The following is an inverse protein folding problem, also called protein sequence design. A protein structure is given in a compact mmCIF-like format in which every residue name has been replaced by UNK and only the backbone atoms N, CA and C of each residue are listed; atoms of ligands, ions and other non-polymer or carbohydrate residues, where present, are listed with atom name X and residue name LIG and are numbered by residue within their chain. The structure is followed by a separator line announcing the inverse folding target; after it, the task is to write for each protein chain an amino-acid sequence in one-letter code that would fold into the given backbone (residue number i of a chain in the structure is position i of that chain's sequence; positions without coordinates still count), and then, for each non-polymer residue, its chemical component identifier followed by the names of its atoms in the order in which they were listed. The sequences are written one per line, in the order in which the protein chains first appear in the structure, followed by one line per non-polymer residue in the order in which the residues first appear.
data_IF_058520431641
#
_entry.id   IF_058520431641
#
_cell.length_a   1.000
_cell.length_b   1.000
_cell.length_c   1.000
_cell.angle_alpha   90.00
_cell.angle_beta   90.00
_cell.angle_gamma   90.00
#
_symmetry.space_group_name_H-M   'P 1'
#
loop_
_entity.id
_entity.type
_entity.pdbx_description
1 polymer ?
#
# COMPACT_ATOMS: atom_id res chain seq x y z
N UNK A 1 -4.42 -10.94 -49.13
CA UNK A 1 -3.82 -10.40 -49.55
C UNK A 1 -2.60 -10.08 -49.69
N UNK A 2 -1.29 -10.12 -50.32
CA UNK A 2 -0.26 -9.87 -50.10
C UNK A 2 0.34 -8.82 -50.88
N UNK A 3 0.57 -7.54 -50.32
CA UNK A 3 0.78 -6.31 -51.65
C UNK A 3 2.59 -6.10 -51.47
N UNK A 4 3.29 -6.11 -52.48
CA UNK A 4 4.27 -5.73 -52.54
C UNK A 4 4.63 -3.69 -52.97
N UNK A 5 5.64 -3.17 -53.27
CA UNK A 5 5.74 -2.17 -53.34
C UNK A 5 4.94 -1.13 -53.68
N UNK A 6 4.00 -1.25 -52.85
CA UNK A 6 2.81 -0.23 -52.60
C UNK A 6 3.22 1.23 -51.65
N UNK A 7 3.52 2.00 -52.12
CA UNK A 7 3.44 3.13 -51.86
C UNK A 7 2.42 4.08 -50.68
N UNK A 8 0.94 3.32 -51.43
CA UNK A 8 -0.15 3.64 -50.49
C UNK A 8 -0.32 3.36 -49.45
N UNK A 9 0.07 2.12 -49.32
CA UNK A 9 0.34 1.21 -48.02
C UNK A 9 1.63 1.77 -47.29
N UNK A 10 2.56 2.12 -47.39
CA UNK A 10 3.72 2.66 -46.29
C UNK A 10 3.21 3.01 -45.27
N UNK A 11 3.48 3.19 -43.81
CA UNK A 11 3.34 3.72 -42.47
C UNK A 11 2.16 2.99 -41.94
N UNK A 12 0.80 2.65 -43.35
CA UNK A 12 -0.41 2.27 -42.73
C UNK A 12 -0.02 0.76 -42.04
N UNK A 13 -0.42 0.42 -40.91
CA UNK A 13 -0.54 -0.66 -39.75
C UNK A 13 -1.83 -0.33 -38.96
N UNK A 14 -2.80 -1.68 -38.65
CA UNK A 14 -3.40 -1.70 -37.55
C UNK A 14 -4.86 -2.57 -37.89
N UNK A 15 -5.87 -2.72 -37.34
CA UNK A 15 -7.37 -3.05 -37.53
C UNK A 15 -8.22 -2.18 -38.27
N UNK A 16 -9.36 -2.45 -39.25
CA UNK A 16 -9.67 -2.00 -39.75
C UNK A 16 -10.92 -2.48 -40.08
N UNK A 17 -12.01 -2.52 -39.07
CA UNK A 17 -13.62 -3.39 -39.14
C UNK A 17 -13.37 -4.48 -39.22
N UNK A 18 -13.58 -5.27 -40.41
CA UNK A 18 -13.44 -6.36 -40.65
C UNK A 18 -12.02 -7.35 -41.41
N UNK A 19 -10.80 -6.19 -41.52
CA UNK A 19 -9.62 -6.02 -41.97
C UNK A 19 -8.39 -5.62 -40.90
N UNK A 20 -7.30 -6.71 -41.34
CA UNK A 20 -6.14 -6.30 -40.24
C UNK A 20 -5.01 -6.11 -41.50
N UNK A 21 -4.35 -5.13 -41.00
CA UNK A 21 -3.01 -4.68 -42.22
C UNK A 21 -1.85 -4.64 -41.26
N UNK A 22 -0.85 -5.71 -41.85
CA UNK A 22 0.36 -5.69 -41.12
C UNK A 22 1.56 -5.28 -42.17
N UNK A 23 2.32 -4.23 -41.65
CA UNK A 23 3.37 -4.42 -42.03
C UNK A 23 4.84 -4.91 -41.80
N UNK A 24 5.31 -5.88 -43.40
CA UNK A 24 6.70 -6.40 -42.80
C UNK A 24 7.19 -5.89 -44.03
N UNK A 25 8.83 -6.21 -43.55
CA UNK A 25 9.87 -5.30 -44.32
C UNK A 25 9.76 -5.13 -45.87
N UNK A 26 9.09 -6.02 -46.52
CA UNK A 26 9.41 -6.73 -47.75
C UNK A 26 7.70 -6.95 -48.51
N UNK A 27 6.71 -6.21 -47.49
CA UNK A 27 5.56 -6.35 -48.25
C UNK A 27 4.38 -6.12 -47.34
N UNK A 28 3.34 -5.73 -47.43
CA UNK A 28 2.09 -5.44 -46.61
C UNK A 28 1.25 -6.31 -46.82
N UNK A 29 0.66 -6.84 -45.99
CA UNK A 29 -0.18 -7.95 -45.79
C UNK A 29 -1.22 -7.82 -44.70
N UNK A 30 -2.44 -7.93 -45.88
CA UNK A 30 -4.01 -7.37 -45.73
C UNK A 30 -4.82 -9.00 -45.50
N UNK A 31 -5.51 -9.43 -44.24
CA UNK A 31 -6.23 -10.03 -44.00
C UNK A 31 -7.27 -9.78 -43.52
N UNK A 32 -8.49 -10.55 -43.82
CA UNK A 32 -9.42 -10.54 -43.11
C UNK A 32 -9.23 -11.12 -41.39
N UNK A 33 -10.16 -9.88 -40.05
CA UNK A 33 -9.79 -10.29 -39.10
C UNK A 33 -10.37 -11.25 -38.57
N UNK A 34 -9.17 -12.39 -38.14
CA UNK A 34 -9.58 -14.05 -37.38
C UNK A 34 -10.50 -14.27 -36.67
N UNK A 35 -11.69 -14.73 -36.86
CA UNK A 35 -12.46 -15.27 -35.80
C UNK A 35 -12.05 -15.98 -34.40
N UNK A 36 -12.33 -15.47 -33.57
CA UNK A 36 -11.51 -16.03 -32.50
C UNK A 36 -12.56 -16.52 -31.67
N UNK A 37 -13.48 -17.06 -31.85
CA UNK A 37 -14.65 -17.93 -31.11
C UNK A 37 -14.17 -19.20 -30.18
N UNK A 38 -13.72 -19.79 -31.83
CA UNK A 38 -13.47 -21.31 -31.56
C UNK A 38 -11.97 -21.88 -31.37
N UNK A 39 -11.41 -20.86 -31.15
CA UNK A 39 -9.68 -20.66 -30.81
C UNK A 39 -9.92 -21.86 -29.48
N UNK A 40 -9.04 -23.21 -30.02
CA UNK A 40 -8.25 -24.12 -29.40
C UNK A 40 -6.63 -22.88 -28.62
N UNK A 41 -6.73 -22.99 -27.28
CA UNK A 41 -5.30 -22.62 -26.73
C UNK A 41 -4.43 -23.43 -26.47
N UNK A 42 -3.29 -23.60 -26.87
CA UNK A 42 -2.15 -24.51 -26.39
C UNK A 42 -1.82 -24.88 -25.42
N UNK A 43 -0.93 -25.46 -24.98
CA UNK A 43 -0.49 -25.74 -23.42
C UNK A 43 -0.10 -24.26 -22.38
N UNK A 44 1.39 -24.26 -23.32
CA UNK A 44 1.99 -22.98 -23.00
C UNK A 44 1.47 -22.15 -23.15
N UNK A 45 0.42 -21.65 -23.69
CA UNK A 45 -0.79 -20.45 -23.78
C UNK A 45 -1.73 -20.39 -23.03
N UNK A 46 -2.29 -21.62 -22.42
CA UNK A 46 -3.12 -21.98 -20.98
C UNK A 46 -2.35 -21.25 -19.93
N UNK A 47 -1.17 -21.58 -19.70
CA UNK A 47 -0.36 -21.93 -18.48
C UNK A 47 0.31 -20.67 -18.47
N UNK A 48 0.43 -19.35 -19.78
CA UNK A 48 0.68 -18.29 -19.68
C UNK A 48 -0.35 -17.46 -19.01
N UNK A 49 -1.59 -17.82 -19.43
CA UNK A 49 -3.15 -16.91 -18.92
C UNK A 49 -3.14 -17.19 -17.48
N UNK A 50 -3.01 -18.35 -16.86
CA UNK A 50 -3.24 -18.70 -15.61
C UNK A 50 -1.98 -17.79 -15.06
N UNK A 51 -0.52 -18.18 -15.16
CA UNK A 51 0.17 -16.97 -14.15
C UNK A 51 -0.07 -15.71 -14.34
N UNK A 52 -0.34 -14.92 -15.72
CA UNK A 52 -1.34 -13.74 -15.40
C UNK A 52 -2.14 -13.36 -14.79
N UNK A 53 -3.17 -14.36 -14.32
CA UNK A 53 -4.30 -14.30 -13.91
C UNK A 53 -3.50 -14.35 -12.89
N UNK A 54 -2.71 -15.16 -12.24
CA UNK A 54 -2.51 -14.98 -10.37
C UNK A 54 -1.70 -13.59 -10.55
N UNK A 55 -0.83 -13.15 -11.53
CA UNK A 55 -0.05 -12.15 -10.73
C UNK A 55 -1.38 -11.27 -10.84
N UNK A 56 -2.08 -10.61 -11.47
CA UNK A 56 -2.97 -9.84 -11.55
C UNK A 56 -4.05 -9.51 -10.09
N UNK A 57 -4.48 -11.41 -9.47
CA UNK A 57 -5.23 -11.36 -8.36
C UNK A 57 -3.85 -10.71 -7.34
N UNK A 58 -3.40 -11.32 -7.54
CA UNK A 58 -1.65 -10.96 -6.45
C UNK A 58 -1.67 -9.16 -6.40
N UNK A 59 -1.78 -8.64 -7.37
CA UNK A 59 -1.83 -7.21 -7.32
C UNK A 59 -2.86 -6.77 -6.91
N UNK A 60 -4.24 -6.96 -7.43
CA UNK A 60 -5.23 -6.47 -6.83
C UNK A 60 -5.11 -6.49 -5.06
N UNK A 61 -5.04 -8.10 -4.54
CA UNK A 61 -4.77 -8.36 -3.47
C UNK A 61 -3.46 -7.19 -2.76
N UNK A 62 -2.66 -6.56 -2.76
CA UNK A 62 -1.86 -5.95 -2.33
C UNK A 62 -2.42 -4.52 -2.57
N UNK A 63 -3.16 -3.93 -3.54
CA UNK A 63 -3.56 -2.85 -4.25
C UNK A 63 -4.50 -2.28 -3.45
N UNK A 64 -5.29 -3.63 -2.84
CA UNK A 64 -6.85 -3.52 -2.07
C UNK A 64 -6.43 -2.58 -0.47
N UNK A 65 -5.48 -3.01 0.32
CA UNK A 65 -4.86 -2.86 1.25
C UNK A 65 -3.98 -1.24 1.09
N UNK A 66 -3.97 -0.21 1.21
CA UNK A 66 -3.36 1.14 2.00
C UNK A 66 -2.00 0.89 2.13
N UNK A 67 -1.90 0.05 3.15
CA UNK A 67 -0.22 -0.29 3.80
C UNK A 67 0.54 -0.66 3.05
N UNK A 68 0.14 -1.80 2.15
CA UNK A 68 0.66 -3.05 1.40
C UNK A 68 0.87 -2.14 0.17
N UNK A 69 0.01 -1.23 -0.12
CA UNK A 69 -0.21 -0.36 -1.38
C UNK A 69 1.43 0.90 -1.33
N UNK A 70 1.36 1.37 -0.32
CA UNK A 70 2.56 2.09 0.07
C UNK A 70 3.88 1.30 -0.10
N UNK A 71 3.47 0.22 0.46
CA UNK A 71 5.43 -0.62 1.00
C UNK A 71 5.41 -0.86 -0.48
N UNK A 72 4.42 -1.37 -1.29
CA UNK A 72 4.83 -1.84 -2.89
C UNK A 72 5.55 -0.57 -3.61
N UNK A 73 5.08 0.88 -3.21
CA UNK A 73 5.64 1.82 -4.12
C UNK A 73 6.74 2.31 -3.55
N UNK A 74 7.20 1.47 -2.73
CA UNK A 74 8.67 2.32 -1.71
C UNK A 74 9.36 0.62 -2.10
N UNK A 75 9.48 -0.33 -2.25
CA UNK A 75 10.12 -1.35 -2.38
C UNK A 75 10.36 -1.23 -3.79
N UNK A 76 9.72 -0.98 -4.43
CA UNK A 76 9.72 -0.87 -6.53
C UNK A 76 9.74 0.24 -6.65
N UNK A 77 10.17 1.29 -5.98
CA UNK A 77 10.47 2.49 -6.42
C UNK A 77 9.59 3.04 -7.80
N UNK A 78 8.36 3.25 -7.34
CA UNK A 78 7.43 3.73 -8.36
C UNK A 78 5.75 4.29 -7.32
N UNK A 79 5.37 5.66 -8.42
CA UNK A 79 4.24 6.11 -7.65
C UNK A 79 3.10 5.42 -7.79
N UNK A 80 2.41 5.35 -7.04
CA UNK A 80 0.75 4.99 -6.89
C UNK A 80 0.01 4.50 -7.65
N UNK A 81 0.02 5.47 -9.05
CA UNK A 81 -0.50 5.31 -10.07
C UNK A 81 0.11 4.21 -10.81
N UNK A 82 1.34 3.35 -11.11
CA UNK A 82 1.88 2.77 -11.77
C UNK A 82 2.32 1.17 -10.77
N UNK A 83 2.38 1.12 -9.49
CA UNK A 83 2.46 0.15 -8.39
C UNK A 83 1.78 -1.13 -8.98
N UNK A 84 0.34 -1.01 -9.56
CA UNK A 84 -0.28 -2.01 -9.84
C UNK A 84 0.38 -3.25 -10.81
N UNK A 85 1.10 -2.49 -12.35
CA UNK A 85 1.25 -3.06 -13.13
C UNK A 85 3.17 -3.35 -13.17
N UNK A 86 3.72 -2.45 -12.02
CA UNK A 86 4.97 -2.87 -11.41
C UNK A 86 4.95 -4.31 -10.69
N UNK A 87 3.96 -4.97 -9.84
CA UNK A 87 3.51 -5.50 -8.90
C UNK A 87 3.11 -6.38 -9.95
N UNK A 88 2.70 -6.90 -11.21
CA UNK A 88 2.52 -7.69 -12.04
C UNK A 88 4.42 -7.94 -12.85
N UNK A 89 4.51 -7.21 -12.82
CA UNK A 89 5.69 -7.07 -13.47
C UNK A 89 6.59 -7.89 -12.78
N UNK A 90 6.62 -7.92 -11.99
CA UNK A 90 8.06 -8.22 -10.78
C UNK A 90 7.41 -9.88 -10.32
N UNK A 91 6.06 -9.84 -10.38
CA UNK A 91 5.46 -11.63 -10.50
C UNK A 91 5.98 -12.44 -11.33
N UNK A 92 5.81 -11.75 -12.43
CA UNK A 92 6.05 -12.94 -13.75
C UNK A 92 7.48 -13.17 -13.89
N UNK A 93 8.31 -11.57 -13.05
CA UNK A 93 9.88 -11.88 -13.44
C UNK A 93 10.48 -13.10 -12.34
N UNK A 94 9.94 -13.13 -11.10
CA UNK A 94 10.43 -13.89 -10.17
C UNK A 94 9.29 -15.00 -9.80
N UNK A 95 8.86 -15.16 -10.89
CA UNK A 95 7.47 -16.58 -10.47
C UNK A 95 6.73 -16.61 -9.11
N UNK A 96 6.37 -15.61 -9.42
CA UNK A 96 5.62 -15.42 -7.58
C UNK A 96 6.43 -14.61 -6.18
N UNK A 97 7.32 -14.98 -6.95
CA UNK A 97 8.46 -14.91 -5.25
C UNK A 97 8.83 -13.20 -4.90
N UNK A 98 7.52 -12.59 -4.53
CA UNK A 98 7.80 -11.33 -4.51
C UNK A 98 7.61 -10.79 -2.87
N UNK A 99 8.34 -10.38 -1.71
CA UNK A 99 8.75 -9.59 -0.74
C UNK A 99 8.08 -8.61 -0.36
N UNK A 100 6.70 -8.21 -1.16
CA UNK A 100 5.88 -7.11 -0.91
C UNK A 100 4.50 -7.16 0.23
N UNK A 101 4.75 -8.89 0.90
CA UNK A 101 3.93 -9.23 1.52
C UNK A 101 4.68 -9.98 2.82
N UNK A 102 6.22 -10.28 2.55
CA UNK A 102 6.77 -9.85 4.38
C UNK A 102 6.73 -9.14 5.26
N UNK A 103 6.52 -9.50 6.63
CA UNK A 103 6.97 -8.35 7.54
C UNK A 103 8.15 -8.16 7.50
N UNK A 104 8.45 -6.94 7.94
CA UNK A 104 9.75 -6.95 7.53
C UNK A 104 10.59 -7.01 9.14
N UNK A 105 12.21 -7.25 9.49
CA UNK A 105 12.11 -7.15 10.47
C UNK A 105 12.08 -6.06 11.33
N UNK A 106 12.21 -4.61 10.66
CA UNK A 106 11.17 -3.66 10.73
C UNK A 106 10.05 -3.59 11.45
N UNK A 107 9.29 -4.10 10.46
CA UNK A 107 7.40 -4.36 10.97
C UNK A 107 7.44 -4.92 12.75
N UNK A 108 8.10 -5.53 12.47
CA UNK A 108 8.16 -7.02 13.56
C UNK A 108 8.72 -5.72 14.99
N UNK A 109 9.87 -5.17 14.61
CA UNK A 109 10.65 -4.46 15.81
C UNK A 109 9.46 -3.00 16.40
N UNK A 110 8.66 -2.92 15.10
CA UNK A 110 7.95 -1.31 15.53
C UNK A 110 6.54 -2.16 16.22
N UNK A 111 6.39 -3.35 16.03
CA UNK A 111 4.79 -4.07 16.65
C UNK A 111 5.89 -4.26 18.65
N UNK A 112 6.66 -4.62 18.22
CA UNK A 112 7.30 -4.86 19.91
C UNK A 112 7.40 -3.62 20.59
N UNK A 113 8.05 -2.24 19.64
CA UNK A 113 7.70 -1.46 20.13
C UNK A 113 6.51 -0.58 20.48
N UNK A 114 5.80 -1.25 19.85
CA UNK A 114 3.94 -0.77 20.49
C UNK A 114 3.53 -1.51 21.45
N UNK A 115 4.01 -2.88 21.68
CA UNK A 115 3.46 -3.43 22.38
C UNK A 115 3.84 -2.86 23.89
N UNK A 116 5.17 -2.72 23.82
CA UNK A 116 6.23 -2.07 25.31
C UNK A 116 5.17 -0.99 25.32
N UNK A 117 4.89 0.21 24.56
CA UNK A 117 4.83 1.65 25.14
C UNK A 117 3.43 1.12 25.85
N UNK A 118 2.00 0.33 24.78
CA UNK A 118 0.83 0.12 25.21
C UNK A 118 0.95 -0.56 26.82
N UNK A 119 1.76 -1.45 27.34
CA UNK A 119 2.00 -2.04 28.32
C UNK A 119 2.59 -0.67 29.73
N UNK A 120 3.03 0.16 28.84
CA UNK A 120 3.26 1.40 29.84
C UNK A 120 2.66 1.74 29.97
N UNK A 121 1.88 2.19 29.32
CA UNK A 121 0.68 3.10 29.26
C UNK A 121 -0.47 2.48 30.25
N UNK A 122 -0.67 1.53 29.86
CA UNK A 122 -1.79 0.44 30.40
C UNK A 122 -1.33 0.47 32.05
N UNK A 123 -0.38 0.38 32.63
CA UNK A 123 0.35 0.41 33.97
C UNK A 123 -0.01 1.27 34.52
N UNK A 124 -0.02 2.63 33.93
CA UNK A 124 0.04 4.06 34.52
C UNK A 124 -1.49 4.31 34.37
N UNK A 125 -2.09 3.96 33.65
CA UNK A 125 -3.39 4.64 33.03
C UNK A 125 -4.15 3.39 32.95
N UNK A 126 -4.77 2.16 33.49
CA UNK A 126 -5.16 1.28 33.40
C UNK A 126 -6.67 1.36 32.44
N UNK A 127 -7.23 2.40 33.06
CA UNK A 127 -8.48 3.04 32.14
C UNK A 127 -7.91 3.20 30.34
N UNK A 128 -6.97 3.34 29.94
CA UNK A 128 -6.37 3.90 28.62
C UNK A 128 -7.00 3.08 27.63
N UNK A 129 -7.83 3.83 26.88
CA UNK A 129 -7.68 3.68 25.64
C UNK A 129 -6.57 4.28 24.81
N UNK A 130 -5.82 3.41 24.20
CA UNK A 130 -4.38 3.44 22.99
C UNK A 130 -4.91 3.95 21.73
N UNK A 131 -4.77 4.99 20.71
CA UNK A 131 -4.96 5.45 19.60
C UNK A 131 -3.54 5.42 19.24
N UNK A 132 -3.29 5.11 18.16
CA UNK A 132 -2.40 5.45 17.39
C UNK A 132 -2.54 6.71 16.02
N UNK A 133 -1.83 8.00 15.79
CA UNK A 133 -2.04 8.85 14.87
C UNK A 133 -1.41 8.99 13.78
N UNK A 134 -1.38 10.40 12.85
CA UNK A 134 -0.20 10.73 12.44
C UNK A 134 0.17 9.66 11.11
N UNK A 135 1.32 9.98 10.69
CA UNK A 135 2.13 9.76 9.25
C UNK A 135 2.77 8.20 9.46
N UNK A 136 2.62 7.67 10.48
CA UNK A 136 2.93 5.97 10.91
C UNK A 136 1.61 5.32 10.32
N UNK A 137 0.39 5.86 10.80
CA UNK A 137 -0.86 5.63 10.04
C UNK A 137 -1.03 5.84 8.99
N UNK A 138 -0.74 7.12 8.42
CA UNK A 138 -1.16 7.37 6.72
C UNK A 138 -0.25 7.04 5.63
N UNK A 139 1.00 6.99 6.10
CA UNK A 139 2.35 6.69 4.96
C UNK A 139 3.47 5.65 5.30
N UNK A 140 3.19 5.05 6.46
CA UNK A 140 3.81 4.04 7.49
C UNK A 140 5.24 4.34 7.05
N UNK A 141 5.82 5.33 7.21
CA UNK A 141 7.51 5.60 6.96
C UNK A 141 8.27 5.25 8.18
N UNK A 142 9.12 4.53 7.73
CA UNK A 142 10.44 3.90 9.26
C UNK A 142 10.64 5.02 9.99
N UNK A 143 11.09 6.07 9.17
CA UNK A 143 11.57 7.67 10.24
C UNK A 143 10.13 7.64 10.77
N UNK A 144 9.48 8.07 10.37
CA UNK A 144 7.79 8.84 11.66
C UNK A 144 7.68 8.61 12.86
N UNK A 145 6.99 10.04 12.88
CA UNK A 145 7.24 9.99 14.51
C UNK A 145 5.68 9.19 15.08
N UNK A 146 6.32 8.63 16.39
CA UNK A 146 4.87 7.83 17.37
C UNK A 146 3.97 8.80 17.74
N UNK A 147 3.11 9.21 17.21
CA UNK A 147 2.05 9.97 17.47
C UNK A 147 0.71 9.33 18.12
N UNK A 148 1.07 9.50 19.78
CA UNK A 148 -0.63 8.61 20.55
C UNK A 148 -1.09 9.13 20.84
N UNK A 149 -2.80 9.03 20.46
CA UNK A 149 -3.57 9.60 21.28
C UNK A 149 -3.66 8.25 22.67
N UNK A 150 -4.48 8.91 23.93
CA UNK A 150 -4.54 7.75 25.23
C UNK A 150 -6.02 9.09 25.68
N UNK A 151 -6.88 8.18 26.01
CA UNK A 151 -8.06 8.54 26.11
C UNK A 151 -8.31 7.84 27.08
N UNK A 152 -8.91 8.27 28.85
CA UNK A 152 -9.41 8.07 29.53
C UNK A 152 -10.50 8.37 30.20
N UNK A 153 -10.89 7.53 31.03
CA UNK A 153 -12.51 7.79 31.56
C UNK A 153 -12.16 8.29 32.84
N UNK A 154 -11.36 8.20 33.72
CA UNK A 154 -10.83 8.94 34.61
C UNK A 154 -10.06 10.16 34.78
N UNK A 155 -9.96 11.11 35.74
CA UNK A 155 -9.20 12.24 35.76
C UNK A 155 -8.04 11.96 36.04
N UNK A 156 -6.88 12.27 35.31
CA UNK A 156 -5.51 12.18 35.93
C UNK A 156 -4.88 13.60 35.98
N UNK A 157 -3.79 13.54 36.95
CA UNK A 157 -3.02 14.93 37.31
C UNK A 157 -2.62 15.32 35.65
N UNK A 158 -2.21 16.57 35.65
CA UNK A 158 -1.46 17.03 34.39
C UNK A 158 0.06 16.47 34.03
N UNK A 159 0.06 16.29 35.20
CA UNK A 159 1.68 15.78 35.65
C UNK A 159 2.31 14.85 35.28
N UNK A 160 1.16 13.21 34.92
CA UNK A 160 1.33 12.56 34.34
C UNK A 160 1.19 12.11 33.13
N UNK A 161 1.19 13.25 32.42
CA UNK A 161 1.05 13.57 30.98
C UNK A 161 2.91 13.53 30.81
N UNK A 162 3.43 14.59 31.63
CA UNK A 162 5.23 14.61 31.31
C UNK A 162 6.07 13.12 31.98
N UNK A 163 5.25 12.66 33.06
CA UNK A 163 6.13 11.50 33.73
C UNK A 163 5.55 10.54 32.50
N UNK A 164 5.03 9.90 31.68
CA UNK A 164 4.73 9.30 30.95
C UNK A 164 5.66 9.52 29.38
N UNK A 165 5.69 10.74 29.25
CA UNK A 165 6.15 11.23 28.11
C UNK A 165 7.83 11.18 28.38
N UNK A 166 8.18 11.13 29.34
CA UNK A 166 9.79 10.72 29.83
C UNK A 166 10.10 9.14 29.72
N UNK A 167 8.92 8.30 30.33
CA UNK A 167 9.20 7.00 30.37
C UNK A 167 9.04 6.20 28.67
N UNK A 168 8.37 7.12 27.95
CA UNK A 168 7.97 6.32 26.64
C UNK A 168 9.58 7.11 25.73
N UNK A 169 9.31 8.63 25.74
CA UNK A 169 11.21 9.13 25.31
C UNK A 169 12.29 8.34 24.96
N UNK A 170 12.14 7.55 26.61
CA UNK A 170 13.55 6.63 26.85
C UNK A 170 13.47 5.41 26.26
N UNK A 171 12.78 4.87 25.48
CA UNK A 171 12.05 3.32 24.61
C UNK A 171 12.07 4.06 23.25
N UNK A 172 11.51 4.98 22.76
CA UNK A 172 11.51 5.60 21.52
C UNK A 172 12.92 6.05 20.96
N UNK A 173 13.45 6.44 21.16
CA UNK A 173 15.03 6.81 21.51
C UNK A 173 16.06 5.96 21.29
N UNK A 174 15.78 4.23 21.49
CA UNK A 174 16.53 3.81 21.30
C UNK A 174 15.85 3.25 19.91
N UNK A 175 14.77 3.46 19.44
CA UNK A 175 14.41 3.10 17.77
C UNK A 175 14.86 4.09 17.06
N UNK A 176 15.42 5.52 17.42
CA UNK A 176 15.50 6.69 16.83
C UNK A 176 14.62 7.51 15.86
N UNK A 177 13.05 7.31 16.81
CA UNK A 177 11.94 7.85 16.37
C UNK A 177 11.77 8.41 17.82
N UNK A 178 10.73 10.26 17.44
CA UNK A 178 10.15 10.30 19.03
C UNK A 178 9.04 10.21 18.93
N UNK A 179 8.75 10.05 20.63
CA UNK A 179 6.85 9.75 20.96
C UNK A 179 6.22 11.01 20.45
N UNK A 180 5.32 11.32 20.49
CA UNK A 180 4.13 12.85 20.62
C UNK A 180 3.30 11.70 21.73
N UNK A 181 2.77 12.35 22.86
CA UNK A 181 1.38 11.94 23.92
C UNK A 181 0.64 12.93 23.46
N UNK A 182 -0.81 12.61 23.70
CA UNK A 182 -2.03 13.54 23.72
C UNK A 182 -2.55 12.45 24.73
N UNK A 183 -3.26 12.84 26.05
CA UNK A 183 -3.60 12.67 26.86
C UNK A 183 -4.95 13.47 27.32
N UNK A 184 -6.42 12.83 27.14
CA UNK A 184 -7.48 13.70 27.11
C UNK A 184 -8.54 12.69 27.35
N UNK A 185 -9.16 13.18 28.78
CA UNK A 185 -10.52 12.49 28.99
C UNK A 185 -11.35 12.24 27.64
N UNK A 186 -12.60 10.97 27.63
CA UNK A 186 -13.34 10.67 26.49
C UNK A 186 -14.07 12.21 26.40
N UNK A 187 -14.21 12.55 27.90
CA UNK A 187 -16.17 13.73 28.01
C UNK A 187 -15.14 15.11 27.17
N UNK A 188 -13.96 14.92 27.78
CA UNK A 188 -13.25 16.41 26.77
C UNK A 188 -12.93 16.28 25.42
N UNK A 189 -12.48 15.15 25.28
CA UNK A 189 -11.74 14.67 23.62
C UNK A 189 -13.25 15.08 23.03
N UNK A 190 -14.56 14.43 22.92
CA UNK A 190 -15.89 15.06 22.68
C UNK A 190 -16.35 16.70 22.50
N UNK A 191 -15.98 17.53 23.16
CA UNK A 191 -15.90 18.54 23.50
C UNK A 191 -15.27 19.61 21.70
N UNK A 192 -16.26 21.03 21.42
CA UNK A 192 -15.67 21.76 20.94
C UNK A 192 -14.06 22.34 20.48
N UNK A 193 -13.62 22.15 21.51
CA UNK A 193 -12.12 22.48 21.65
C UNK A 193 -11.35 21.42 21.05
N UNK A 194 -11.35 20.22 20.65
CA UNK A 194 -10.69 18.99 19.78
C UNK A 194 -11.53 18.51 18.53
N UNK A 195 -12.90 19.68 18.58
CA UNK A 195 -13.31 19.07 17.07
C UNK A 195 -12.52 19.34 15.65
N UNK A 196 -11.57 20.52 16.09
CA UNK A 196 -10.15 20.73 15.19
C UNK A 196 -9.43 19.83 14.64
N UNK A 197 -9.09 18.98 15.78
CA UNK A 197 -8.00 18.04 16.04
C UNK A 197 -8.75 16.84 15.56
N UNK A 198 -9.53 16.50 16.33
CA UNK A 198 -10.43 14.77 15.95
C UNK A 198 -10.64 14.94 14.19
N UNK A 199 -11.39 16.12 13.97
CA UNK A 199 -11.25 15.94 12.37
C UNK A 199 -9.85 15.96 11.32
N UNK A 200 -8.85 16.26 12.11
CA UNK A 200 -7.55 16.17 11.20
C UNK A 200 -7.16 15.19 11.28
N UNK A 201 -7.23 14.14 12.67
CA UNK A 201 -7.10 13.42 13.07
C UNK A 201 -7.86 11.73 12.53
N UNK A 202 -9.50 12.03 12.13
CA UNK A 202 -10.25 10.90 12.51
C UNK A 202 -10.51 10.20 11.21
N UNK A 203 -9.53 10.52 9.87
CA UNK A 203 -9.20 9.87 8.78
C UNK A 203 -8.08 8.68 9.41
N UNK A 204 -7.59 8.76 10.15
CA UNK A 204 -6.31 8.51 9.88
C UNK A 204 -5.42 7.95 11.61
N UNK A 205 -6.67 7.46 12.36
CA UNK A 205 -6.59 7.06 13.38
C UNK A 205 -6.92 5.30 13.71
N UNK A 206 -5.76 4.51 13.88
CA UNK A 206 -6.26 2.87 14.50
C UNK A 206 -5.92 3.01 15.94
N UNK A 207 -6.75 2.00 16.45
CA UNK A 207 -6.23 1.21 18.03
C UNK A 207 -5.50 0.40 17.84
N UNK A 208 -4.63 0.58 18.58
CA UNK A 208 -3.26 -0.28 18.89
C UNK A 208 -3.70 -1.54 20.50
#
# INVERSE_FOLDING_TARGET
MIVRDNIFLMGVSGRAKNMVVKQYKDKTVITAVPNMKDRVLTAKQKDANDNMKMAIAYAKHITADPKLKSRACQILNVPPNKVFRAIVKEYLLKDGDIDVAEETQKDKEDKQTLDTIKSIILNEIPDAETMLYGSRVAENTPEADWDILILTNTQYPKTLKWELQDKLFGITMKTGSRTNILVVQKTEWLSEDYKMLRNKIGEKIQAF
#
